data_IF_754089787233
#
_entry.id   IF_754089787233
#
_cell.length_a   1.000
_cell.length_b   1.000
_cell.length_c   1.000
_cell.angle_alpha   90.00
_cell.angle_beta   90.00
_cell.angle_gamma   90.00
#
_symmetry.space_group_name_H-M   'P 1'
#
loop_
_entity.id
_entity.type
_entity.pdbx_description
1 polymer ?
#
# COMPACT_ATOMS: atom_id res chain seq x y z
N UNK A 1 5.99 11.49 -14.81
CA UNK A 1 6.04 12.20 -13.80
C UNK A 1 6.64 11.06 -13.01
N UNK A 2 7.65 11.82 -11.85
CA UNK A 2 8.55 11.39 -11.20
C UNK A 2 7.57 10.28 -9.80
N UNK A 3 7.87 9.12 -9.47
CA UNK A 3 7.18 8.37 -8.33
C UNK A 3 7.00 9.06 -7.39
N UNK A 4 8.24 9.88 -6.48
CA UNK A 4 7.77 10.41 -5.58
C UNK A 4 6.71 11.69 -5.30
N UNK A 5 6.41 12.04 -6.89
CA UNK A 5 5.38 12.88 -6.76
C UNK A 5 4.03 12.05 -6.81
N UNK A 6 3.79 11.43 -7.30
CA UNK A 6 2.80 10.31 -7.15
C UNK A 6 2.10 9.94 -6.17
N UNK A 7 3.43 9.41 -5.25
CA UNK A 7 3.02 9.06 -3.93
C UNK A 7 3.00 9.95 -3.05
N UNK A 8 3.70 11.12 -3.45
CA UNK A 8 2.65 12.57 -2.33
C UNK A 8 1.72 12.58 -2.58
N UNK A 9 1.07 13.02 -3.68
CA UNK A 9 -0.37 12.89 -3.52
C UNK A 9 -1.49 12.05 -3.23
N UNK A 10 -0.47 10.68 -3.23
CA UNK A 10 -1.53 9.46 -2.37
C UNK A 10 -1.06 9.77 -1.15
N UNK A 11 -0.13 10.40 -0.65
CA UNK A 11 -0.08 10.37 0.50
C UNK A 11 -1.15 11.65 1.27
N UNK A 12 -1.36 12.40 0.28
CA UNK A 12 -2.33 13.81 0.80
C UNK A 12 -3.61 13.31 0.89
N UNK A 13 -3.92 11.62 0.73
CA UNK A 13 -4.98 10.98 0.74
C UNK A 13 -4.95 10.18 1.89
N UNK A 14 -3.87 9.49 1.80
CA UNK A 14 -3.69 8.30 3.18
C UNK A 14 -2.47 8.60 3.45
N UNK A 15 -2.34 9.26 4.26
CA UNK A 15 -1.01 9.22 5.20
C UNK A 15 -0.27 7.95 5.39
N UNK A 16 0.48 7.90 5.78
CA UNK A 16 1.43 6.51 6.74
C UNK A 16 0.93 6.71 7.78
N UNK A 17 1.01 7.72 8.42
CA UNK A 17 0.47 7.92 10.15
C UNK A 17 -0.87 7.35 10.68
N UNK A 18 -1.66 7.25 9.80
CA UNK A 18 -2.78 6.21 10.28
C UNK A 18 -2.91 5.30 9.84
N UNK A 19 -1.46 4.17 9.46
CA UNK A 19 -1.15 3.02 9.65
C UNK A 19 -1.26 2.60 11.69
N UNK A 20 -1.92 1.49 11.88
CA UNK A 20 -1.56 0.99 13.05
C UNK A 20 0.05 1.13 13.33
N UNK A 21 0.48 1.02 15.11
CA UNK A 21 1.38 1.38 15.53
C UNK A 21 1.97 -0.21 14.97
N UNK A 22 3.56 -0.39 14.46
CA UNK A 22 4.26 -1.50 14.35
C UNK A 22 3.69 -2.19 13.07
N UNK A 23 2.99 -1.68 11.90
CA UNK A 23 2.60 -1.72 10.37
C UNK A 23 3.92 -1.45 9.79
N UNK A 24 3.61 -2.26 8.48
CA UNK A 24 4.87 -2.22 7.49
C UNK A 24 3.66 -1.66 6.40
N UNK A 25 4.11 -0.24 6.25
CA UNK A 25 3.53 0.73 5.39
C UNK A 25 5.27 1.35 4.47
N UNK A 26 4.64 2.22 3.47
CA UNK A 26 5.49 2.97 2.78
C UNK A 26 6.21 2.25 1.32
N UNK A 27 7.28 2.96 1.01
CA UNK A 27 8.38 2.10 0.50
C UNK A 27 9.33 0.90 0.53
N UNK A 28 9.35 -0.09 0.10
CA UNK A 28 9.69 -1.67 0.27
C UNK A 28 10.85 -1.82 -0.69
N UNK A 29 10.74 -1.82 -1.47
CA UNK A 29 11.79 -2.51 -2.97
C UNK A 29 11.68 -1.09 -3.96
N UNK A 30 12.95 -0.79 -4.16
CA UNK A 30 13.15 0.09 -5.32
C UNK A 30 13.37 1.44 -4.51
N UNK A 31 12.66 2.63 -5.60
CA UNK A 31 13.16 4.14 -5.24
C UNK A 31 11.95 4.81 -6.18
N UNK A 32 11.70 5.87 -5.26
CA UNK A 32 10.83 7.09 -5.75
C UNK A 32 11.58 8.49 -6.54
N UNK A 33 12.32 8.06 -6.51
CA UNK A 33 13.66 9.43 -7.39
C UNK A 33 13.98 8.15 -8.64
N UNK A 34 12.66 7.74 -9.63
CA UNK A 34 12.66 7.97 -10.95
C UNK A 34 11.41 8.32 -11.65
N UNK A 35 11.71 8.30 -13.10
CA UNK A 35 10.33 8.59 -13.73
C UNK A 35 9.15 7.11 -13.83
N UNK A 36 7.91 7.40 -13.97
CA UNK A 36 7.32 6.49 -14.10
C UNK A 36 6.53 6.53 -15.13
N UNK A 37 6.17 5.34 -15.97
CA UNK A 37 4.95 5.43 -16.77
C UNK A 37 3.42 4.73 -16.70
N UNK A 38 3.83 3.27 -15.74
CA UNK A 38 3.04 2.25 -15.42
C UNK A 38 3.12 1.82 -14.09
N UNK A 39 1.56 1.97 -14.00
CA UNK A 39 1.47 1.73 -12.01
C UNK A 39 0.51 0.39 -11.96
N UNK A 40 0.73 -0.19 -11.46
CA UNK A 40 -0.06 -1.54 -10.92
C UNK A 40 -0.45 -1.48 -9.81
N UNK A 41 -1.62 -1.65 -8.93
CA UNK A 41 -2.34 -1.69 -7.68
C UNK A 41 -2.83 -3.26 -7.54
N UNK A 42 -2.98 -3.67 -6.80
CA UNK A 42 -2.85 -4.90 -6.08
C UNK A 42 -2.90 -5.33 -4.67
N UNK A 43 -3.69 -6.26 -4.24
CA UNK A 43 -3.52 -6.99 -3.17
C UNK A 43 -2.28 -7.54 -2.67
N UNK A 44 -1.90 -8.59 -3.50
CA UNK A 44 -0.74 -9.34 -2.94
C UNK A 44 0.69 -9.00 -3.93
N UNK A 45 1.30 -9.08 -3.57
CA UNK A 45 3.15 -9.15 -4.34
C UNK A 45 3.44 -10.36 -4.43
N UNK A 46 3.07 -11.33 -5.62
CA UNK A 46 2.88 -12.99 -5.59
C UNK A 46 3.87 -12.89 -6.93
N UNK A 47 4.36 -14.22 -6.79
CA UNK A 47 5.03 -14.72 -8.80
C UNK A 47 4.13 -13.93 -10.23
N UNK A 48 2.96 -14.68 -9.72
CA UNK A 48 2.17 -14.21 -10.90
C UNK A 48 1.74 -12.87 -11.07
N UNK A 49 1.63 -12.34 -10.19
CA UNK A 49 2.00 -10.68 -9.47
C UNK A 49 3.03 -9.68 -10.21
N UNK A 50 3.74 -10.49 -9.73
CA UNK A 50 5.40 -10.00 -10.48
C UNK A 50 5.92 -10.08 -12.28
N UNK A 51 5.42 -11.70 -12.20
CA UNK A 51 5.74 -11.83 -13.60
C UNK A 51 4.62 -10.87 -14.92
N UNK A 52 3.56 -10.57 -14.37
CA UNK A 52 2.98 -9.55 -15.04
C UNK A 52 3.17 -8.38 -15.06
N UNK A 53 3.64 -7.55 -13.93
CA UNK A 53 4.28 -6.66 -13.73
C UNK A 53 5.53 -6.47 -14.65
N UNK A 54 6.43 -7.27 -15.02
CA UNK A 54 7.35 -7.27 -15.74
C UNK A 54 7.25 -7.19 -16.97
N UNK A 55 5.83 -8.41 -17.24
CA UNK A 55 5.62 -8.77 -18.71
C UNK A 55 5.04 -7.36 -19.33
N UNK A 56 4.34 -6.31 -18.49
CA UNK A 56 3.34 -5.28 -18.83
C UNK A 56 4.58 -3.97 -18.80
N UNK A 57 6.11 -4.00 -17.99
CA UNK A 57 6.73 -2.98 -18.25
C UNK A 57 6.23 -1.92 -17.11
N UNK A 58 5.89 -2.62 -16.11
CA UNK A 58 5.70 -2.23 -15.09
C UNK A 58 6.32 -1.31 -13.96
N UNK A 59 6.37 -0.08 -13.39
CA UNK A 59 7.73 0.95 -12.50
C UNK A 59 7.46 0.68 -11.72
N UNK A 60 5.73 0.89 -11.19
CA UNK A 60 5.27 1.14 -9.79
C UNK A 60 4.24 0.54 -9.17
N UNK A 61 4.58 -0.80 -8.25
CA UNK A 61 3.62 -1.37 -7.35
C UNK A 61 2.84 -0.48 -6.61
N UNK A 62 1.58 -0.24 -6.11
CA UNK A 62 0.73 -0.19 -5.14
C UNK A 62 0.33 -1.42 -4.81
N UNK A 63 0.89 -1.90 -3.68
CA UNK A 63 0.08 -2.96 -2.90
C UNK A 63 -0.29 -3.20 -1.49
N UNK A 64 -1.64 -3.54 -1.02
CA UNK A 64 -1.83 -3.47 -0.05
C UNK A 64 -1.55 -4.65 0.81
N UNK A 65 -1.10 -5.26 0.82
CA UNK A 65 -0.28 -6.39 1.74
C UNK A 65 1.33 -6.66 1.39
N UNK A 66 1.89 -6.36 2.57
CA UNK A 66 3.83 -5.83 2.25
C UNK A 66 4.55 -7.12 1.54
N UNK A 67 5.21 -7.44 0.91
CA UNK A 67 6.06 -8.50 0.32
C UNK A 67 6.90 -8.66 1.64
N UNK A 68 7.33 -7.89 1.89
CA UNK A 68 8.52 -7.63 3.27
C UNK A 68 8.11 -7.70 4.27
N UNK A 69 7.17 -8.22 4.91
CA UNK A 69 6.91 -8.34 6.70
C UNK A 69 7.53 -8.30 7.51
N UNK A 70 8.54 -9.11 7.50
CA UNK A 70 9.82 -9.33 8.25
C UNK A 70 10.94 -9.10 7.69
N UNK A 71 11.58 -8.42 8.50
CA UNK A 71 13.26 -8.31 7.95
C UNK A 71 13.83 -9.67 7.62
N UNK A 72 14.23 -9.71 6.35
CA UNK A 72 14.96 -10.29 5.07
C UNK A 72 16.76 -10.11 5.49
N UNK A 73 16.87 -11.35 5.80
CA UNK A 73 18.47 -11.78 6.32
C UNK A 73 19.05 -11.99 5.50
N UNK A 74 18.97 -12.47 4.37
CA UNK A 74 19.87 -12.40 2.76
C UNK A 74 18.64 -12.64 1.60
N UNK A 75 19.52 -12.74 0.06
CA UNK A 75 19.09 -12.35 -0.90
C UNK A 75 19.51 -13.69 -1.80
N UNK A 76 19.29 -14.60 -1.18
CA UNK A 76 19.80 -16.08 -1.87
C UNK A 76 18.77 -16.35 -2.62
N UNK A 77 18.68 -16.81 -3.67
CA UNK A 77 17.50 -17.36 -4.45
C UNK A 77 16.77 -18.88 -3.80
N UNK A 78 15.52 -18.68 -3.72
CA UNK A 78 14.30 -18.71 -3.07
C UNK A 78 13.45 -18.60 -3.73
N UNK A 79 11.92 -19.42 -3.43
CA UNK A 79 10.57 -19.12 -3.91
C UNK A 79 10.23 -17.55 -3.49
N UNK A 80 10.76 -17.58 -2.02
CA UNK A 80 10.16 -15.97 -1.31
C UNK A 80 11.13 -14.96 -1.68
N UNK A 81 12.38 -15.23 -2.19
CA UNK A 81 13.30 -13.95 -2.46
C UNK A 81 13.36 -13.94 -3.58
N UNK A 82 12.90 -14.97 -4.78
CA UNK A 82 13.23 -14.66 -6.44
C UNK A 82 11.96 -13.34 -6.82
N UNK A 83 10.77 -13.57 -5.77
CA UNK A 83 9.68 -12.34 -6.04
C UNK A 83 11.16 -11.02 -5.95
N UNK A 84 11.49 -10.91 -4.92
CA UNK A 84 12.29 -9.41 -4.41
C UNK A 84 13.27 -9.62 -5.33
N UNK A 85 14.12 -10.47 -5.83
CA UNK A 85 15.28 -10.82 -6.71
C UNK A 85 14.46 -9.93 -8.56
N UNK A 86 13.39 -10.40 -8.21
CA UNK A 86 12.84 -10.02 -9.91
C UNK A 86 12.53 -8.67 -9.66
N UNK A 87 11.67 -8.67 -8.95
CA UNK A 87 11.33 -6.57 -8.12
C UNK A 87 12.54 -5.91 -8.79
N UNK A 88 13.74 -6.19 -8.18
CA UNK A 88 15.18 -5.07 -7.83
C UNK A 88 15.77 -5.16 -9.41
N UNK A 89 15.72 -6.54 -9.61
CA UNK A 89 16.02 -7.07 -11.90
C UNK A 89 15.62 -5.46 -12.21
N UNK A 90 14.32 -5.64 -12.42
CA UNK A 90 13.43 -5.02 -13.32
C UNK A 90 13.32 -3.49 -13.03
N UNK A 91 14.01 -3.37 -11.71
CA UNK A 91 13.69 -1.52 -11.55
C UNK A 91 12.01 -1.27 -11.02
N UNK A 92 11.38 -2.33 -10.55
CA UNK A 92 10.05 -2.10 -9.95
C UNK A 92 9.88 -1.79 -8.55
N UNK A 93 9.70 -0.88 -8.48
CA UNK A 93 9.51 -0.18 -7.11
C UNK A 93 7.88 -0.68 -6.85
N UNK A 94 8.28 -1.14 -5.01
CA UNK A 94 6.80 -1.24 -4.49
C UNK A 94 6.30 -0.68 -3.35
N UNK A 95 5.48 0.30 -3.38
CA UNK A 95 5.17 1.05 -2.00
C UNK A 95 3.78 0.23 -1.40
N UNK A 96 3.78 0.23 -0.15
CA UNK A 96 2.56 -0.70 0.37
C UNK A 96 2.02 0.34 0.88
N UNK A 97 0.60 0.27 1.07
CA UNK A 97 -0.60 1.04 1.66
C UNK A 97 -1.53 -0.32 2.53
N UNK A 98 -1.52 -0.84 3.79
CA UNK A 98 -1.87 -1.45 4.91
C UNK A 98 -3.03 -0.85 5.46
N UNK A 99 -2.76 -0.73 6.55
CA UNK A 99 -3.70 -0.31 7.66
C UNK A 99 -4.31 0.95 7.37
N UNK A 100 -3.21 1.86 7.16
CA UNK A 100 -3.84 2.94 6.60
C UNK A 100 -4.54 3.32 5.82
N UNK A 101 -4.76 2.76 4.17
CA UNK A 101 -6.07 2.49 3.23
C UNK A 101 -7.35 2.56 3.92
N UNK A 102 -7.62 1.12 5.11
CA UNK A 102 -8.66 1.00 5.89
C UNK A 102 -9.17 1.85 6.98
N UNK A 103 -8.38 2.60 6.96
CA UNK A 103 -9.00 3.39 8.22
C UNK A 103 -8.77 5.23 7.84
N UNK A 104 -8.43 6.06 6.17
CA UNK A 104 -8.71 6.71 6.20
C UNK A 104 -10.03 6.72 5.19
N UNK A 105 -10.58 7.82 5.63
CA UNK A 105 -12.20 8.46 4.99
C UNK A 105 -11.72 8.01 3.37
N UNK A 106 -13.21 7.79 2.82
CA UNK A 106 -13.08 7.13 1.65
C UNK A 106 -12.00 5.98 1.83
N UNK A 107 -11.77 5.09 2.83
CA UNK A 107 -10.93 4.09 2.60
C UNK A 107 -11.99 2.60 2.19
N UNK A 108 -11.21 1.85 2.51
CA UNK A 108 -11.07 0.76 1.98
C UNK A 108 -12.81 -0.16 2.87
N UNK A 109 -12.93 0.43 4.16
CA UNK A 109 -13.61 0.41 5.10
C UNK A 109 -15.09 0.87 4.75
N UNK A 110 -14.75 2.26 4.29
CA UNK A 110 -16.63 3.18 3.67
C UNK A 110 -16.46 3.23 2.75
N UNK A 111 -15.52 2.44 1.65
CA UNK A 111 -16.23 1.50 0.44
C UNK A 111 -16.86 0.51 0.59
N UNK A 112 -16.26 -0.54 1.49
CA UNK A 112 -16.72 -1.49 1.76
C UNK A 112 -18.44 -1.49 2.81
N UNK A 113 -18.57 -0.34 3.10
CA UNK A 113 -19.79 -0.34 3.77
C UNK A 113 -20.78 0.77 2.68
N UNK A 114 -20.31 1.60 1.74
CA UNK A 114 -20.91 1.49 1.07
C UNK A 114 -21.56 0.70 -0.33
N UNK A 115 -21.01 -0.30 -0.49
CA UNK A 115 -20.92 -1.53 -1.40
C UNK A 115 -22.57 -2.45 -0.78
N UNK A 116 -22.05 -2.67 0.34
CA UNK A 116 -23.02 -3.34 1.05
C UNK A 116 -24.27 -2.32 1.74
N UNK A 117 -24.27 -1.07 1.72
CA UNK A 117 -25.26 0.01 1.88
C UNK A 117 -25.56 -0.43 3.63
N UNK A 118 -24.29 -0.42 3.51
CA UNK A 118 -24.75 -0.51 5.42
C UNK A 118 -24.05 1.59 6.13
N UNK A 119 -24.98 1.49 6.58
CA UNK A 119 -25.41 3.13 7.08
C UNK A 119 -24.96 3.19 8.62
N UNK A 120 -24.81 4.76 9.36
CA UNK A 120 -24.76 5.12 10.50
C UNK A 120 -23.06 4.51 11.13
N UNK A 121 -22.04 4.14 10.40
CA UNK A 121 -20.93 3.58 10.90
C UNK A 121 -19.86 4.37 11.78
N UNK A 122 -19.69 3.58 12.83
CA UNK A 122 -18.88 4.44 13.73
C UNK A 122 -17.24 3.40 14.01
N UNK A 123 -16.38 3.90 14.26
CA UNK A 123 -14.68 3.06 14.77
C UNK A 123 -15.00 2.73 15.85
N UNK A 124 -14.43 1.05 15.49
CA UNK A 124 -14.22 -0.06 16.65
C UNK A 124 -13.26 0.75 17.65
N UNK A 125 -12.14 1.25 17.53
CA UNK A 125 -11.30 1.87 18.13
C UNK A 125 -10.90 3.52 17.69
N UNK A 126 -11.28 4.29 18.12
CA UNK A 126 -11.15 5.34 17.98
C UNK A 126 -9.06 5.88 17.54
N UNK A 127 -9.02 6.32 16.09
CA UNK A 127 -7.62 6.20 16.26
C UNK A 127 -7.23 7.89 16.91
N UNK A 128 -6.43 8.30 17.86
CA UNK A 128 -6.29 9.39 18.36
C UNK A 128 -5.12 9.92 17.33
N UNK A 129 -5.47 11.36 16.29
CA UNK A 129 -4.66 11.51 15.74
C UNK A 129 -4.45 13.34 16.32
N UNK A 130 -3.25 13.59 16.81
CA UNK A 130 -3.42 15.01 17.05
C UNK A 130 -3.00 16.09 15.70
N UNK A 131 -3.08 15.72 14.88
CA UNK A 131 -2.76 16.72 13.98
C UNK A 131 -3.70 16.56 12.80
N UNK A 132 -4.65 15.43 12.53
CA UNK A 132 -5.90 15.66 11.29
C UNK A 132 -7.05 15.89 11.76
N UNK A 133 -7.75 16.73 11.76
CA UNK A 133 -9.08 16.87 12.18
C UNK A 133 -10.28 15.58 11.51
N UNK A 134 -10.14 14.70 12.23
CA UNK A 134 -10.94 13.58 12.28
C UNK A 134 -12.14 14.32 11.82
N UNK A 135 -12.87 14.02 10.31
CA UNK A 135 -14.33 14.19 10.59
C UNK A 135 -14.75 12.95 11.10
N UNK A 136 -15.60 12.91 12.04
CA UNK A 136 -16.42 11.82 12.50
C UNK A 136 -16.79 10.70 11.38
N UNK A 137 -16.45 9.91 10.98
CA UNK A 137 -17.61 8.96 10.22
C UNK A 137 -17.91 7.89 11.28
N UNK A 138 -19.01 7.47 11.67
CA UNK A 138 -19.51 6.32 12.82
C UNK A 138 -19.70 4.95 11.85
N UNK A 139 -19.01 4.35 12.29
CA UNK A 139 -19.29 2.55 12.00
C UNK A 139 -20.06 1.60 13.53
N UNK A 140 -21.22 1.49 13.41
CA UNK A 140 -21.66 0.86 13.81
C UNK A 140 -21.52 -0.98 13.30
N UNK A 141 -21.12 -1.89 13.78
CA UNK A 141 -21.68 -3.00 13.35
C UNK A 141 -21.90 -3.55 14.88
#
# INVERSE_FOLDING_TARGET
MLASELIKTYEEFCPQELSMEGDVVGLQIGSLDKEIQKVMVTLDVRENTVAEAIEKGVDLIIAKHAPIFRPVKDLVSSPDRDILLDLVKHDIAVYVSHTNIDVVNDGLNDWFCDILDIKDTTYLTPVSYTHLRAHETKANL
#
